data_IF_696073304818
#
_entry.id   IF_696073304818
#
_cell.length_a   1.000
_cell.length_b   1.000
_cell.length_c   1.000
_cell.angle_alpha   90.00
_cell.angle_beta   90.00
_cell.angle_gamma   90.00
#
_symmetry.space_group_name_H-M   'P 1'
#
loop_
_entity.id
_entity.type
_entity.pdbx_description
1 polymer ?
#
# COMPACT_ATOMS: atom_id res chain seq x y z
N UNK A 1 -3.97 -0.09 -5.40
CA UNK A 1 -2.82 -0.25 -5.84
C UNK A 1 -2.65 1.10 -6.39
N UNK A 2 -1.57 1.94 -5.87
CA UNK A 2 -1.29 3.63 -6.10
C UNK A 2 0.52 3.48 -6.49
N UNK A 3 0.89 4.31 -7.40
CA UNK A 3 2.10 4.24 -7.96
C UNK A 3 2.20 6.23 -7.69
N UNK A 4 3.22 6.35 -6.46
CA UNK A 4 3.51 8.34 -7.12
C UNK A 4 4.96 8.09 -7.35
N UNK A 5 5.03 9.42 -8.57
CA UNK A 5 6.60 9.78 -8.36
C UNK A 5 6.11 11.52 -7.44
N UNK A 6 7.27 12.13 -6.88
CA UNK A 6 7.35 13.00 -6.21
C UNK A 6 8.55 13.80 -5.36
N UNK A 7 8.64 14.85 -5.33
CA UNK A 7 9.70 15.61 -4.67
C UNK A 7 9.65 14.41 -3.07
N UNK A 8 11.03 15.27 -2.41
CA UNK A 8 12.10 14.31 -1.47
C UNK A 8 10.75 15.09 -0.09
N UNK A 9 9.90 16.08 -0.52
CA UNK A 9 9.20 16.96 0.68
C UNK A 9 7.81 16.69 1.38
N UNK A 10 7.43 15.84 0.18
CA UNK A 10 6.46 14.92 0.51
C UNK A 10 6.47 13.35 0.95
N UNK A 11 5.97 12.67 1.71
CA UNK A 11 5.61 11.15 1.73
C UNK A 11 4.16 10.39 1.81
N UNK A 12 4.10 9.71 1.08
CA UNK A 12 2.53 8.79 1.68
C UNK A 12 2.36 8.58 2.98
N UNK A 13 3.67 7.48 3.31
CA UNK A 13 3.42 6.88 4.93
C UNK A 13 4.93 6.86 5.11
N UNK A 14 5.11 6.60 6.59
CA UNK A 14 6.35 6.61 7.33
C UNK A 14 6.14 5.50 8.41
N UNK A 15 7.42 4.64 8.22
CA UNK A 15 7.53 3.42 9.45
C UNK A 15 8.12 4.48 10.90
N UNK A 16 6.86 3.73 11.98
CA UNK A 16 7.11 4.62 12.96
C UNK A 16 6.38 5.87 13.48
N UNK A 17 5.24 5.93 12.15
CA UNK A 17 4.56 7.29 12.44
C UNK A 17 3.40 6.34 12.01
N UNK A 18 1.87 7.16 12.68
CA UNK A 18 0.56 7.40 12.20
C UNK A 18 0.37 6.76 11.50
N UNK A 19 0.07 6.11 11.18
CA UNK A 19 -1.04 6.31 9.42
C UNK A 19 -1.45 7.54 9.07
N UNK A 20 -2.12 8.04 8.04
CA UNK A 20 -3.12 8.75 7.54
C UNK A 20 -4.39 8.29 7.42
N UNK A 21 -5.12 9.17 7.37
CA UNK A 21 -6.72 8.64 7.16
C UNK A 21 -6.72 8.23 5.75
N UNK A 22 -5.96 8.44 4.85
CA UNK A 22 -5.49 7.94 3.60
C UNK A 22 -5.06 6.42 3.42
N UNK A 23 -4.01 6.68 4.29
CA UNK A 23 -3.25 4.93 4.21
C UNK A 23 -3.81 4.26 5.28
N UNK A 24 -4.99 4.78 6.24
CA UNK A 24 -6.36 3.75 6.81
C UNK A 24 -6.68 3.02 5.71
N UNK A 25 -7.84 3.91 4.66
CA UNK A 25 -8.49 3.41 3.69
C UNK A 25 -8.28 2.86 2.81
N UNK A 26 -6.96 3.42 2.11
CA UNK A 26 -5.94 2.37 1.87
C UNK A 26 -5.66 0.56 1.79
N UNK A 27 -5.36 0.46 3.42
CA UNK A 27 -4.90 -0.08 4.01
C UNK A 27 -6.19 -1.50 4.46
N UNK A 28 -7.09 -0.95 4.68
CA UNK A 28 -8.37 -1.72 5.59
C UNK A 28 -9.04 -1.99 4.04
N UNK A 29 -9.60 -1.22 3.07
CA UNK A 29 -10.89 -1.52 2.43
C UNK A 29 -10.04 -1.37 0.61
N UNK A 30 -8.74 -1.42 0.32
CA UNK A 30 -8.22 -0.96 -0.67
C UNK A 30 -8.11 0.27 -1.20
N UNK A 31 -8.82 0.96 -0.82
CA UNK A 31 -9.33 2.56 -1.84
C UNK A 31 -8.16 3.72 -1.63
N UNK A 32 -7.80 3.90 -2.67
CA UNK A 32 -6.91 4.83 -2.95
C UNK A 32 -7.63 6.07 -3.03
N UNK A 33 -8.95 6.20 -3.13
CA UNK A 33 -9.77 7.47 -3.83
C UNK A 33 -9.14 8.78 -2.72
N UNK A 34 -9.10 8.35 -1.41
CA UNK A 34 -8.09 9.58 -0.51
C UNK A 34 -6.78 10.37 -0.86
N UNK A 35 -6.27 8.90 -1.34
CA UNK A 35 -4.85 8.99 -1.58
C UNK A 35 -4.42 10.57 -3.16
N UNK A 36 -5.11 9.64 -4.22
CA UNK A 36 -5.73 10.28 -5.51
C UNK A 36 -6.03 11.74 -5.01
N UNK A 37 -7.12 11.99 -3.99
CA UNK A 37 -7.63 13.21 -3.79
C UNK A 37 -6.28 13.90 -3.13
N UNK A 38 -5.97 13.51 -1.97
CA UNK A 38 -4.82 13.80 -1.55
C UNK A 38 -3.46 14.48 -2.88
N UNK A 39 -3.04 13.65 -3.30
CA UNK A 39 -2.42 14.24 -4.48
C UNK A 39 -2.26 15.13 -5.22
N UNK A 40 -4.23 15.51 -5.16
CA UNK A 40 -4.40 16.20 -6.53
C UNK A 40 -4.83 17.58 -5.88
N UNK A 41 -4.73 17.57 -4.27
CA UNK A 41 -4.90 19.01 -3.56
C UNK A 41 -3.73 20.27 -4.09
N UNK A 42 -4.06 21.28 -3.57
CA UNK A 42 -3.12 22.48 -4.02
C UNK A 42 -2.27 22.52 -2.94
N UNK A 43 -2.12 21.54 -1.90
CA UNK A 43 -0.68 21.89 -0.98
C UNK A 43 -0.12 20.81 -1.37
N UNK A 44 -0.19 19.53 -2.09
CA UNK A 44 0.34 18.45 -1.93
C UNK A 44 0.53 18.78 -4.07
N UNK A 45 -0.10 18.86 -4.71
CA UNK A 45 0.00 18.68 -6.04
C UNK A 45 1.62 19.36 -6.91
N UNK A 46 1.67 20.09 -6.11
CA UNK A 46 3.25 21.02 -6.65
C UNK A 46 4.23 20.13 -6.12
N UNK A 47 4.10 19.46 -5.12
CA UNK A 47 5.45 18.20 -5.10
C UNK A 47 5.16 17.16 -6.00
N UNK A 48 3.59 16.68 -6.93
CA UNK A 48 3.78 15.45 -7.73
C UNK A 48 3.58 15.56 -8.65
N UNK A 49 4.83 14.66 -9.43
CA UNK A 49 5.35 14.61 -10.67
C UNK A 49 4.82 13.60 -11.74
N UNK A 50 4.03 12.43 -11.28
CA UNK A 50 3.91 11.46 -11.79
C UNK A 50 2.91 10.78 -10.79
N UNK A 51 1.94 9.91 -11.39
CA UNK A 51 0.87 9.15 -10.56
C UNK A 51 0.21 7.77 -11.85
N UNK A 52 0.40 6.44 -11.16
CA UNK A 52 -0.83 5.32 -11.71
C UNK A 52 -1.61 4.73 -10.86
N UNK A 53 -2.51 4.46 -10.47
CA UNK A 53 -3.46 3.44 -10.01
C UNK A 53 -3.67 2.09 -10.81
N UNK A 54 -3.53 0.89 -9.82
CA UNK A 54 -4.15 -0.10 -10.42
C UNK A 54 -5.36 -0.21 -10.78
N UNK A 55 -6.49 -0.79 -11.21
CA UNK A 55 -7.87 -0.45 -11.33
C UNK A 55 -8.26 -2.09 -10.30
N UNK A 56 -8.08 -2.66 -9.71
CA UNK A 56 -8.87 -3.85 -8.95
C UNK A 56 -6.97 -4.81 -8.18
N UNK A 57 -7.60 -5.74 -7.64
CA UNK A 57 -6.57 -6.57 -6.95
C UNK A 57 -5.66 -7.57 -7.72
N UNK A 58 -4.53 -7.12 -7.52
CA UNK A 58 -3.21 -8.59 -8.24
C UNK A 58 -3.26 -9.80 -8.03
N UNK A 59 -3.45 -10.84 -8.26
CA UNK A 59 -3.73 -12.43 -7.62
C UNK A 59 -2.17 -12.78 -7.65
N UNK A 60 -1.85 -13.55 -6.79
CA UNK A 60 -0.95 -14.10 -6.67
C UNK A 60 -0.25 -14.53 -8.24
N UNK A 61 1.21 -14.49 -8.21
CA UNK A 61 2.02 -14.79 -9.14
C UNK A 61 1.41 -13.81 -10.33
N UNK A 62 0.08 -13.07 -10.51
CA UNK A 62 0.28 -12.44 -11.77
C UNK A 62 1.16 -10.75 -11.33
N UNK A 63 1.23 -10.06 -12.88
CA UNK A 63 1.74 -8.96 -12.76
C UNK A 63 0.92 -7.99 -13.11
N UNK A 64 0.83 -6.14 -12.37
CA UNK A 64 0.27 -5.93 -12.71
C UNK A 64 1.12 -5.21 -13.93
N UNK A 65 0.92 -3.90 -15.01
CA UNK A 65 1.72 -3.17 -15.38
C UNK A 65 0.81 -1.57 -15.55
N UNK A 66 1.49 -0.63 -14.93
CA UNK A 66 1.21 0.61 -15.42
C UNK A 66 2.28 1.67 -16.05
N UNK A 67 1.84 2.68 -17.07
CA UNK A 67 2.48 4.00 -17.70
C UNK A 67 2.08 5.24 -16.56
N UNK A 68 3.64 5.42 -16.03
CA UNK A 68 3.01 6.66 -15.97
C UNK A 68 4.20 8.13 -16.56
N UNK A 69 3.77 8.98 -16.88
CA UNK A 69 4.39 10.77 -17.14
C UNK A 69 5.31 11.11 -16.56
N UNK A 70 6.19 11.45 -16.42
CA UNK A 70 6.88 12.10 -15.34
C UNK A 70 7.17 13.62 -15.76
N UNK A 71 6.99 14.51 -15.24
CA UNK A 71 6.95 15.86 -15.26
C UNK A 71 8.13 16.00 -14.63
N UNK A 72 9.66 16.08 -15.19
CA UNK A 72 10.93 16.37 -14.79
C UNK A 72 10.82 18.12 -14.21
N UNK A 73 10.27 18.91 -14.82
CA UNK A 73 10.10 20.34 -14.33
C UNK A 73 9.63 20.07 -12.73
N UNK A 74 8.48 19.58 -12.27
CA UNK A 74 8.59 19.18 -10.95
C UNK A 74 9.39 18.62 -10.22
N UNK A 75 9.75 17.75 -10.54
CA UNK A 75 10.76 16.72 -9.91
C UNK A 75 11.82 16.46 -10.98
N UNK A 76 12.90 17.11 -10.84
CA UNK A 76 14.33 16.80 -11.35
C UNK A 76 15.14 15.84 -11.13
N UNK A 77 14.80 15.64 -9.63
CA UNK A 77 15.02 14.34 -9.21
C UNK A 77 14.10 13.40 -7.99
N UNK A 78 13.40 12.80 -8.84
CA UNK A 78 12.57 12.11 -8.35
C UNK A 78 12.75 10.82 -7.52
N UNK A 79 11.68 10.76 -6.31
CA UNK A 79 11.67 9.79 -5.91
C UNK A 79 10.54 9.09 -6.22
N UNK A 80 9.73 7.65 -6.07
CA UNK A 80 8.16 6.97 -6.41
C UNK A 80 8.44 6.05 -4.75
N UNK A 81 6.83 6.60 -4.51
CA UNK A 81 6.37 5.57 -3.05
C UNK A 81 5.15 4.72 -3.93
N UNK A 82 4.71 3.60 -3.62
CA UNK A 82 4.32 2.39 -3.83
C UNK A 82 3.18 2.31 -2.71
N UNK A 83 2.11 2.27 -3.08
CA UNK A 83 1.25 1.26 -1.57
C UNK A 83 -0.10 0.76 -2.18
N UNK A 84 0.04 -0.42 -1.92
CA UNK A 84 -1.02 -1.25 -2.14
C UNK A 84 -1.23 -2.27 -0.98
N UNK A 85 -3.08 -1.94 -0.79
CA UNK A 85 -3.30 -3.56 0.45
C UNK A 85 -3.31 -4.91 0.12
N UNK A 86 -2.38 -6.02 1.08
CA UNK A 86 -2.47 -6.87 1.25
C UNK A 86 -3.79 -7.68 1.11
N UNK A 87 -5.08 -7.87 0.18
CA UNK A 87 -6.27 -8.41 0.57
C UNK A 87 -6.07 -9.50 1.29
N UNK A 88 -7.19 -9.90 1.94
CA UNK A 88 -7.42 -10.90 3.05
C UNK A 88 -6.22 -10.68 4.15
N UNK A 89 -6.26 -9.34 4.93
CA UNK A 89 -5.64 -8.86 5.98
C UNK A 89 -6.66 -7.82 6.16
N UNK A 90 -6.36 -7.45 7.85
CA UNK A 90 -7.06 -6.36 8.69
C UNK A 90 -6.39 -5.07 7.72
N UNK A 91 -4.91 -4.74 8.10
CA UNK A 91 -4.74 -3.45 7.89
C UNK A 91 -3.41 -3.72 6.68
N UNK A 92 -2.92 -4.73 6.41
CA UNK A 92 -1.29 -4.42 6.06
C UNK A 92 -1.48 -4.27 4.64
N UNK A 93 -0.06 -3.78 3.99
CA UNK A 93 0.05 -3.31 2.82
C UNK A 93 1.23 -3.46 2.17
N UNK A 94 1.73 -3.48 0.96
CA UNK A 94 3.06 -3.13 0.46
C UNK A 94 2.99 -2.15 0.48
N UNK A 95 4.49 -1.81 1.02
CA UNK A 95 4.92 -0.42 0.50
C UNK A 95 6.14 -0.03 0.38
N UNK A 96 6.41 0.85 -0.93
CA UNK A 96 7.84 1.59 -1.01
C UNK A 96 7.69 3.37 -0.20
N UNK A 97 8.26 3.84 0.47
CA UNK A 97 8.53 4.83 0.79
C UNK A 97 9.36 6.05 0.37
N UNK A 98 9.55 6.40 -0.68
CA UNK A 98 10.61 7.73 -1.37
C UNK A 98 12.18 7.11 -1.91
N UNK A 99 11.51 5.93 -2.58
CA UNK A 99 12.90 5.34 -3.43
C UNK A 99 13.39 5.86 -4.95
N UNK A 100 14.39 5.75 -4.86
CA UNK A 100 15.09 7.01 -6.24
C UNK A 100 14.26 6.26 -7.40
N UNK A 101 13.68 7.40 -8.06
CA UNK A 101 13.09 6.93 -8.93
C UNK A 101 14.51 7.58 -10.79
N UNK A 102 14.80 6.39 -10.84
CA UNK A 102 15.98 6.30 -11.91
C UNK A 102 15.46 6.74 -13.68
N UNK A 103 15.24 7.95 -13.96
CA UNK A 103 14.47 8.05 -15.07
C UNK A 103 15.33 7.85 -16.05
N UNK A 104 16.11 7.64 -16.00
CA UNK A 104 17.55 7.13 -16.95
C UNK A 104 17.76 5.03 -17.27
N UNK A 105 17.29 4.47 -16.95
CA UNK A 105 17.48 2.94 -16.24
C UNK A 105 16.55 2.42 -15.68
N UNK A 106 16.56 1.05 -14.90
CA UNK A 106 15.33 0.54 -14.52
C UNK A 106 16.16 0.12 -13.03
N UNK A 107 15.04 -0.17 -12.11
CA UNK A 107 15.31 -0.38 -10.48
C UNK A 107 14.05 -1.54 -10.70
N UNK A 108 14.80 -2.51 -9.42
CA UNK A 108 13.98 -3.74 -8.93
C UNK A 108 14.20 -3.36 -7.43
N UNK A 109 12.84 -3.72 -6.87
CA UNK A 109 12.77 -3.82 -5.47
C UNK A 109 11.87 -4.79 -4.85
N UNK A 110 11.91 -5.24 -3.39
CA UNK A 110 11.12 -6.17 -3.04
C UNK A 110 10.62 -5.60 -1.89
N UNK A 111 9.72 -4.72 -2.00
CA UNK A 111 9.33 -3.98 -1.09
C UNK A 111 8.60 -4.99 0.40
N UNK A 112 8.46 -4.79 1.63
CA UNK A 112 8.06 -5.52 2.70
C UNK A 112 6.89 -4.92 2.85
N UNK A 113 6.01 -5.79 3.28
CA UNK A 113 4.43 -5.35 3.57
C UNK A 113 4.77 -4.61 5.34
N UNK A 114 3.76 -3.60 5.16
CA UNK A 114 3.65 -2.95 6.35
C UNK A 114 1.61 -3.09 7.17
N UNK A 115 1.97 -2.96 8.51
CA UNK A 115 0.65 -2.95 9.08
C UNK A 115 0.88 -1.57 9.14
N UNK A 116 -0.68 -0.87 9.12
CA UNK A 116 -1.20 0.39 9.66
C UNK A 116 -0.95 0.46 10.36
N UNK A 117 -1.75 -0.03 11.87
CA UNK A 117 -1.74 -0.19 12.91
C UNK A 117 -3.13 0.34 13.50
N UNK A 118 -3.80 0.51 12.20
CA UNK A 118 -5.12 1.52 12.76
C UNK A 118 -6.48 0.27 12.97
N UNK A 119 -6.02 -0.68 13.17
CA UNK A 119 -7.04 -1.82 13.39
C UNK A 119 -6.49 -2.69 14.48
N UNK A 120 -7.25 -4.14 14.76
CA UNK A 120 -6.51 -4.73 15.81
C UNK A 120 -6.61 -6.42 14.71
N UNK A 121 -5.31 -6.54 14.85
CA UNK A 121 -4.80 -7.96 14.14
C UNK A 121 -5.51 -9.29 14.33
N UNK A 122 -7.14 -9.16 14.53
CA UNK A 122 -8.12 -10.08 14.32
C UNK A 122 -8.26 -11.39 14.04
N UNK A 123 -7.69 -11.18 12.91
CA UNK A 123 -7.69 -12.18 11.63
C UNK A 123 -9.20 -13.05 11.56
N UNK A 124 -10.10 -12.01 12.12
CA UNK A 124 -11.72 -12.59 11.98
C UNK A 124 -12.24 -11.86 10.75
N UNK A 125 -12.67 -12.91 9.63
CA UNK A 125 -13.47 -12.40 8.26
C UNK A 125 -14.53 -11.39 8.36
N UNK A 126 -15.11 -10.80 9.51
CA UNK A 126 -16.04 -10.04 9.62
C UNK A 126 -15.11 -8.31 9.42
N UNK A 127 -13.98 -8.69 9.92
CA UNK A 127 -12.73 -7.43 9.67
C UNK A 127 -11.81 -7.27 8.88
N UNK A 128 -12.21 -8.53 8.15
CA UNK A 128 -11.00 -8.53 6.33
C UNK A 128 -11.89 -8.90 5.29
N UNK A 129 -11.09 -7.53 4.42
CA UNK A 129 -11.83 -7.59 2.75
C UNK A 129 -11.70 -8.82 2.29
N UNK A 130 -11.92 -9.23 1.51
CA UNK A 130 -11.44 -9.97 0.40
C UNK A 130 -11.97 -11.37 0.20
N UNK A 131 -12.31 -12.02 -0.58
CA UNK A 131 -12.38 -13.54 -1.39
C UNK A 131 -12.27 -14.97 -0.72
N UNK A 132 -11.11 -14.90 0.53
CA UNK A 132 -11.00 -15.32 1.71
C UNK A 132 -12.06 -15.62 2.51
N UNK A 133 -13.11 -14.35 2.74
CA UNK A 133 -14.22 -14.03 3.75
C UNK A 133 -15.60 -14.22 3.32
N UNK A 134 -16.65 -14.27 3.44
CA UNK A 134 -17.93 -14.74 3.04
C UNK A 134 -18.30 -12.84 2.57
N UNK A 135 -19.01 -12.79 1.71
CA UNK A 135 -19.44 -11.73 0.91
C UNK A 135 -19.75 -10.82 1.74
N UNK A 136 -20.55 -11.26 2.32
CA UNK A 136 -21.44 -10.47 3.65
C UNK A 136 -20.83 -10.38 5.00
N UNK A 137 -19.71 -10.45 4.91
CA UNK A 137 -18.29 -10.20 6.18
C UNK A 137 -18.54 -8.84 6.71
N UNK A 138 -18.70 -8.07 5.77
CA UNK A 138 -19.17 -6.50 6.44
C UNK A 138 -17.43 -5.72 6.58
N UNK A 139 -16.81 -5.99 6.54
CA UNK A 139 -15.58 -5.01 6.81
C UNK A 139 -15.31 -4.39 7.65
N UNK A 140 -16.16 -4.49 9.20
CA UNK A 140 -16.10 -3.75 10.17
C UNK A 140 -14.91 -3.23 10.90
N UNK A 141 -14.58 -1.77 11.04
CA UNK A 141 -13.70 -1.66 11.64
C UNK A 141 -13.69 -2.14 13.14
N UNK A 142 -12.40 -2.36 13.41
CA UNK A 142 -12.04 -2.89 15.06
C UNK A 142 -10.76 -2.29 15.81
N UNK A 143 -11.25 -1.18 16.73
CA UNK A 143 -9.90 -0.42 17.55
C UNK A 143 -8.95 -0.20 17.37
N UNK A 144 -8.12 1.05 18.22
CA UNK A 144 -7.07 1.29 17.79
C UNK A 144 -5.99 0.40 18.04
N UNK A 145 -5.05 -0.13 16.66
CA UNK A 145 -4.16 -0.63 16.30
C UNK A 145 -2.82 -0.70 16.98
N UNK A 146 -2.28 -0.55 16.54
CA UNK A 146 -0.60 -0.72 17.43
C UNK A 146 -0.64 1.16 17.26
N UNK A 147 -0.90 1.91 16.50
CA UNK A 147 -1.31 3.45 16.42
C UNK A 147 0.17 4.13 15.68
N UNK A 148 0.99 2.67 14.75
CA UNK A 148 2.04 3.41 14.26
C UNK A 148 2.12 2.09 13.43
N UNK A 149 2.87 2.67 12.38
CA UNK A 149 2.98 2.00 10.71
C UNK A 149 4.24 1.45 11.15
N UNK A 150 4.53 -0.54 10.77
CA UNK A 150 5.68 -1.27 11.02
C UNK A 150 5.27 -2.37 10.50
N UNK A 151 6.75 -3.10 9.80
CA UNK A 151 6.65 -4.15 9.03
C UNK A 151 6.19 -5.39 9.51
N UNK A 152 5.02 -5.74 9.08
CA UNK A 152 3.80 -6.63 8.98
C UNK A 152 4.41 -7.61 9.68
N UNK A 153 4.18 -8.67 10.86
CA UNK A 153 4.92 -10.27 11.10
C UNK A 153 4.37 -11.06 10.59
N UNK A 154 3.40 -11.07 9.94
CA UNK A 154 3.01 -12.45 8.98
C UNK A 154 1.24 -12.88 9.49
N UNK A 155 0.48 -13.42 8.98
CA UNK A 155 -0.82 -14.36 9.71
C UNK A 155 0.04 -15.02 10.79
N UNK A 156 -0.67 -15.30 11.95
CA UNK A 156 -0.50 -15.69 13.50
C UNK A 156 -1.25 -17.00 13.47
N UNK A 157 -2.55 -16.72 12.91
CA UNK A 157 -3.58 -17.87 13.48
C UNK A 157 -4.41 -17.46 14.41
N UNK A 158 -4.24 -16.46 14.95
CA UNK A 158 -4.74 -15.62 16.25
C UNK A 158 -6.39 -15.99 15.51
N UNK A 159 -7.47 -15.78 14.84
CA UNK A 159 -8.59 -15.32 14.50
C UNK A 159 -9.08 -17.77 14.06
N UNK A 160 -10.28 -17.31 14.09
CA UNK A 160 -10.84 -19.11 13.77
C UNK A 160 -11.15 -18.98 12.48
N UNK A 161 -11.28 -18.16 11.34
CA UNK A 161 -11.75 -18.41 10.37
C UNK A 161 -10.63 -18.20 9.41
N UNK A 162 -9.46 -17.65 9.15
CA UNK A 162 -8.40 -17.98 8.05
C UNK A 162 -7.25 -18.58 9.15
N UNK A 163 -6.78 -20.07 8.75
CA UNK A 163 -5.57 -20.54 8.94
C UNK A 163 -3.98 -20.03 8.80
N UNK A 164 -2.99 -19.78 9.70
CA UNK A 164 -1.95 -19.57 9.38
C UNK A 164 -1.63 -20.68 8.26
N UNK A 165 -1.11 -21.58 8.35
CA UNK A 165 -0.78 -22.67 7.07
C UNK A 165 -0.97 -21.91 5.60
N UNK A 166 -2.15 -21.33 5.72
CA UNK A 166 -2.55 -20.57 3.68
C UNK A 166 -2.06 -19.23 3.99
N UNK A 167 -2.03 -18.29 4.86
CA UNK A 167 -2.11 -16.84 4.88
C UNK A 167 -0.70 -16.50 5.92
N UNK A 168 -0.06 -17.34 6.22
CA UNK A 168 1.27 -16.74 6.94
C UNK A 168 2.31 -16.27 6.17
N UNK A 169 2.00 -15.77 5.16
CA UNK A 169 3.00 -15.01 4.09
C UNK A 169 4.32 -14.56 4.99
N UNK A 170 5.01 -14.58 4.48
CA UNK A 170 6.79 -13.99 4.50
C UNK A 170 7.09 -12.90 3.79
N UNK A 171 8.10 -11.79 4.12
CA UNK A 171 8.80 -10.44 3.28
C UNK A 171 9.35 -11.59 2.22
N UNK A 172 9.73 -11.03 1.39
CA UNK A 172 9.01 -10.11 0.66
C UNK A 172 7.77 -10.66 -0.17
N UNK A 173 6.41 -9.63 0.01
CA UNK A 173 5.14 -9.89 -0.69
C UNK A 173 5.16 -9.60 -1.80
N UNK A 174 5.74 -8.81 -2.52
CA UNK A 174 5.98 -8.47 -4.28
C UNK A 174 7.12 -7.65 -4.68
N UNK A 175 7.26 -7.70 -5.82
CA UNK A 175 8.65 -7.41 -6.74
C UNK A 175 7.98 -6.20 -7.36
N UNK A 176 8.94 -5.01 -7.31
CA UNK A 176 8.24 -3.79 -8.07
C UNK A 176 9.91 -3.44 -9.27
N UNK A 177 9.09 -3.45 -10.10
CA UNK A 177 10.07 -2.79 -11.48
C UNK A 177 9.67 -1.86 -12.21
N UNK A 178 10.51 -0.84 -12.27
CA UNK A 178 10.12 0.29 -13.20
C UNK A 178 11.47 0.45 -14.04
N UNK A 179 11.11 0.57 -15.45
CA UNK A 179 11.80 0.96 -15.93
C UNK A 179 11.59 2.10 -16.95
N UNK A 180 12.15 3.37 -17.69
CA UNK A 180 12.00 3.70 -18.73
C UNK A 180 11.35 3.44 -20.20
N UNK A 181 10.34 3.91 -20.38
CA UNK A 181 9.43 3.06 -21.32
C UNK A 181 9.71 3.73 -22.76
#
# INVERSE_FOLDING_TARGET
MLVVAHTNDVALFKEGFPASDAIKLMAEDGDNSALLELAASDDVAPYICGAVAGEGPVLPGETWRGTMTIDESVCPDPVYSVVSMLINTNDAFVGIDSDDLNLYGSSKVFPPAFDAGTEANNELCTHIPGPACPVDSGNIEDGPGEGFIHVHRGFHGVGPDLGEANYDWRNPVAEVFIARQ
#
